data_IF_259722391606
#
_entry.id   IF_259722391606
#
_cell.length_a   1.000
_cell.length_b   1.000
_cell.length_c   1.000
_cell.angle_alpha   90.00
_cell.angle_beta   90.00
_cell.angle_gamma   90.00
#
_symmetry.space_group_name_H-M   'P 1'
#
loop_
_entity.id
_entity.type
_entity.pdbx_description
1 polymer ?
#
# COMPACT_ATOMS: atom_id res chain seq x y z
N UNK A 1 -0.03 6.34 -14.01
CA UNK A 1 -0.65 8.23 -14.20
C UNK A 1 -1.57 7.70 -15.29
N UNK A 2 -2.71 8.72 -14.73
CA UNK A 2 -3.95 8.42 -15.74
C UNK A 2 -3.72 8.56 -17.47
N UNK A 3 -4.29 8.20 -18.12
CA UNK A 3 -4.01 8.65 -19.90
C UNK A 3 -4.63 9.81 -20.07
N UNK A 4 -3.72 10.54 -21.21
CA UNK A 4 -4.03 12.02 -21.50
C UNK A 4 -5.30 12.00 -21.69
N UNK A 5 -6.11 10.71 -22.54
CA UNK A 5 -7.40 11.05 -23.36
C UNK A 5 -8.48 10.98 -22.10
N UNK A 6 -8.30 11.21 -20.62
CA UNK A 6 -8.92 10.93 -19.91
C UNK A 6 -8.90 12.32 -18.96
N UNK A 7 -8.00 13.35 -19.45
CA UNK A 7 -7.49 14.51 -18.84
C UNK A 7 -9.03 15.47 -18.78
N UNK A 8 -9.13 16.03 -17.76
CA UNK A 8 -10.72 16.91 -17.48
C UNK A 8 -11.85 16.28 -17.24
N UNK A 9 -11.79 14.79 -17.60
CA UNK A 9 -12.77 14.44 -17.29
C UNK A 9 -12.89 12.73 -15.79
N UNK A 10 -11.58 12.73 -15.31
CA UNK A 10 -10.82 12.45 -13.88
C UNK A 10 -10.25 13.17 -13.23
N UNK A 11 -10.12 12.85 -11.86
CA UNK A 11 -9.09 13.75 -10.79
C UNK A 11 -8.01 13.37 -11.48
N UNK A 12 -6.65 13.88 -11.28
CA UNK A 12 -5.39 13.49 -11.68
C UNK A 12 -5.02 11.99 -10.82
N UNK A 13 -4.48 11.27 -11.05
CA UNK A 13 -4.32 10.00 -10.25
C UNK A 13 -3.21 9.02 -10.84
N UNK A 14 -3.80 7.91 -10.35
CA UNK A 14 -2.76 6.52 -10.58
C UNK A 14 -3.74 5.61 -11.06
N UNK A 15 -3.34 5.02 -12.63
CA UNK A 15 -3.95 4.24 -13.20
C UNK A 15 -3.73 2.78 -12.38
N UNK A 16 -4.69 2.10 -11.86
CA UNK A 16 -4.40 0.57 -11.25
C UNK A 16 -5.41 -0.41 -12.27
N UNK A 17 -4.28 -1.31 -12.35
CA UNK A 17 -4.75 -2.43 -12.95
C UNK A 17 -5.59 -3.75 -11.99
N UNK A 18 -6.53 -3.84 -11.93
CA UNK A 18 -7.45 -4.80 -10.84
C UNK A 18 -7.88 -6.10 -11.66
N UNK A 19 -6.88 -7.16 -11.53
CA UNK A 19 -7.13 -8.36 -12.43
C UNK A 19 -8.34 -8.73 -11.62
N UNK A 20 -8.92 -10.06 -12.73
CA UNK A 20 -10.32 -10.86 -12.01
C UNK A 20 -9.27 -12.32 -11.98
N UNK A 21 -10.02 -13.20 -10.76
CA UNK A 21 -9.54 -14.29 -10.21
C UNK A 21 -10.58 -15.19 -11.61
N UNK A 22 -10.16 -16.11 -12.08
CA UNK A 22 -9.08 -16.98 -12.07
C UNK A 22 -7.99 -16.41 -13.43
N UNK A 23 -8.31 -15.78 -14.05
CA UNK A 23 -7.63 -14.92 -15.42
C UNK A 23 -6.50 -13.75 -14.96
N UNK A 24 -5.12 -13.50 -14.21
CA UNK A 24 -4.92 -12.66 -13.61
C UNK A 24 -4.75 -11.48 -15.10
N UNK A 25 -4.98 -11.71 -16.13
CA UNK A 25 -4.32 -10.83 -17.33
C UNK A 25 -6.07 -10.21 -17.32
N UNK A 26 -6.97 -10.53 -17.44
CA UNK A 26 -7.88 -10.00 -17.31
C UNK A 26 -8.62 -9.05 -16.34
N UNK A 27 -9.16 -8.20 -16.58
CA UNK A 27 -9.37 -7.31 -15.51
C UNK A 27 -10.16 -5.78 -15.69
N UNK A 28 -10.07 -4.62 -14.71
CA UNK A 28 -10.50 -3.23 -14.95
C UNK A 28 -9.46 -2.58 -14.46
N UNK A 29 -9.16 -1.50 -15.28
CA UNK A 29 -8.23 0.07 -15.05
C UNK A 29 -9.37 0.66 -14.16
N UNK A 30 -8.73 1.18 -13.21
CA UNK A 30 -9.34 2.67 -12.26
C UNK A 30 -8.34 3.67 -12.39
N UNK A 31 -8.87 4.60 -11.91
CA UNK A 31 -7.90 5.81 -11.90
C UNK A 31 -8.51 6.22 -10.43
N UNK A 32 -7.13 6.13 -9.46
CA UNK A 32 -7.48 6.12 -8.20
C UNK A 32 -6.62 7.66 -7.55
N UNK A 33 -7.45 9.03 -6.79
CA UNK A 33 -6.72 10.22 -6.45
C UNK A 33 -5.16 9.21 -5.54
N UNK A 34 -3.77 9.71 -6.05
CA UNK A 34 -2.57 9.42 -5.17
C UNK A 34 -2.72 9.56 -3.64
N UNK A 35 -3.42 10.34 -2.68
CA UNK A 35 -3.49 10.32 -1.70
C UNK A 35 -4.26 9.41 -1.36
N UNK A 36 -5.16 8.81 -1.56
CA UNK A 36 -6.07 7.23 -0.96
C UNK A 36 -5.28 5.77 -1.15
N UNK A 37 -3.95 6.45 -1.92
CA UNK A 37 -2.71 5.19 -2.07
C UNK A 37 -2.14 4.84 -0.77
N UNK A 38 -2.14 3.45 -0.10
CA UNK A 38 -1.25 3.34 0.78
C UNK A 38 -0.20 2.35 0.13
N UNK A 39 1.00 3.08 0.37
CA UNK A 39 2.55 1.60 -0.86
C UNK A 39 2.80 0.90 0.47
N UNK A 40 2.77 -0.29 -0.20
CA UNK A 40 3.07 -1.45 0.43
C UNK A 40 4.36 -1.91 -0.19
N UNK A 41 5.22 -1.87 1.18
CA UNK A 41 6.52 -2.37 1.38
C UNK A 41 6.41 -3.73 0.65
N UNK A 42 6.39 -3.88 -0.65
CA UNK A 42 6.63 -5.09 -1.57
C UNK A 42 7.27 -5.20 -2.84
N UNK A 43 8.04 -6.23 -3.23
CA UNK A 43 8.62 -6.04 -4.81
C UNK A 43 7.23 -6.26 -5.41
N UNK A 44 7.48 -5.36 -6.93
CA UNK A 44 6.20 -5.93 -7.99
C UNK A 44 6.65 -7.74 -8.10
N UNK A 45 7.33 -7.85 -8.45
CA UNK A 45 7.40 -9.51 -8.20
C UNK A 45 6.91 -10.33 -7.65
N UNK A 46 7.17 -9.84 -5.69
CA UNK A 46 6.20 -10.51 -4.80
C UNK A 46 4.68 -10.12 -4.83
N UNK A 47 4.44 -9.15 -4.79
CA UNK A 47 2.92 -8.56 -4.90
C UNK A 47 2.20 -9.51 -6.32
N UNK A 48 3.54 -9.53 -7.58
CA UNK A 48 2.68 -10.25 -8.50
C UNK A 48 2.22 -12.11 -7.90
N UNK A 49 3.22 -12.77 -7.39
CA UNK A 49 3.69 -14.01 -6.84
C UNK A 49 2.13 -14.42 -6.27
N UNK A 50 1.68 -13.05 -5.30
CA UNK A 50 0.70 -13.45 -4.62
C UNK A 50 -0.52 -13.21 -4.84
N UNK A 51 -0.84 -12.51 -6.04
CA UNK A 51 -2.06 -12.84 -6.86
C UNK A 51 -2.53 -13.78 -7.40
N UNK A 52 -0.85 -14.43 -8.12
CA UNK A 52 -0.76 -15.74 -9.14
C UNK A 52 -1.40 -16.73 -8.31
N UNK A 53 -0.57 -16.89 -6.90
CA UNK A 53 -1.02 -17.45 -5.94
C UNK A 53 -2.39 -17.96 -5.50
N UNK A 54 -2.99 -16.61 -5.44
CA UNK A 54 -4.95 -16.54 -5.24
C UNK A 54 -4.60 -16.49 -3.79
N UNK A 55 -3.23 -15.81 -3.08
CA UNK A 55 -3.05 -15.37 -1.82
C UNK A 55 -2.37 -16.36 -1.13
N UNK A 56 -1.76 -17.66 -1.22
CA UNK A 56 -1.26 -18.85 -1.08
C UNK A 56 0.39 -18.35 -0.54
N UNK A 57 0.92 -17.70 -1.39
CA UNK A 57 2.50 -17.23 -1.26
C UNK A 57 2.53 -15.48 -0.59
N UNK A 58 2.08 -15.80 0.57
CA UNK A 58 2.25 -14.00 1.00
C UNK A 58 3.79 -13.62 0.69
N UNK A 59 3.73 -12.08 0.43
CA UNK A 59 4.86 -11.31 0.44
C UNK A 59 6.00 -11.59 1.62
N UNK A 60 7.20 -10.92 1.86
CA UNK A 60 7.97 -10.93 2.39
C UNK A 60 9.03 -9.81 2.75
N UNK A 61 8.44 -8.66 1.96
CA UNK A 61 8.94 -7.35 2.17
C UNK A 61 10.16 -7.38 1.51
N UNK A 62 10.51 -5.84 1.43
CA UNK A 62 11.50 -5.47 0.89
C UNK A 62 12.98 -6.11 1.30
N UNK A 63 13.10 -6.49 2.78
CA UNK A 63 13.92 -7.05 3.43
C UNK A 63 13.70 -7.67 4.45
N UNK A 64 13.29 -9.03 4.96
CA UNK A 64 13.46 -9.91 5.79
C UNK A 64 12.64 -8.72 7.45
N UNK A 65 12.08 -7.94 7.74
CA UNK A 65 11.33 -7.62 8.62
C UNK A 65 9.44 -7.68 8.80
N UNK A 66 9.07 -8.09 9.92
CA UNK A 66 7.89 -8.36 10.32
C UNK A 66 6.48 -8.13 9.15
N UNK A 67 5.71 -8.88 8.91
CA UNK A 67 4.55 -8.78 8.55
C UNK A 67 3.66 -7.84 8.17
N UNK A 68 3.59 -7.04 7.37
CA UNK A 68 2.93 -5.58 7.12
C UNK A 68 1.58 -6.12 8.40
N UNK A 69 0.26 -5.16 8.26
CA UNK A 69 -0.89 -5.96 9.20
C UNK A 69 -1.57 -6.15 8.41
N UNK A 70 -2.55 -7.59 9.32
CA UNK A 70 -2.90 -8.16 8.54
C UNK A 70 -3.97 -8.07 7.34
N UNK A 71 -4.53 -8.68 6.44
CA UNK A 71 -5.87 -8.41 5.96
C UNK A 71 -6.58 -8.29 6.52
N UNK A 72 -7.35 -7.06 6.82
CA UNK A 72 -8.31 -6.74 7.80
C UNK A 72 -8.46 -6.41 8.86
N UNK A 73 -7.17 -6.17 9.85
CA UNK A 73 -6.35 -4.91 10.60
C UNK A 73 -7.40 -3.60 10.52
N UNK A 74 -7.72 -3.24 11.60
CA UNK A 74 -8.37 -1.45 11.36
C UNK A 74 -7.09 -1.57 11.08
N UNK A 75 -7.60 -0.17 9.55
CA UNK A 75 -6.78 1.17 9.85
C UNK A 75 -6.34 2.11 10.46
N UNK A 76 -5.81 1.70 11.85
CA UNK A 76 -4.84 2.76 13.13
C UNK A 76 -4.46 3.51 12.53
N UNK A 77 -4.89 4.82 13.03
CA UNK A 77 -4.92 5.58 12.64
C UNK A 77 -3.26 6.50 13.37
N UNK A 78 -2.43 6.93 12.60
CA UNK A 78 -1.17 7.52 13.63
C UNK A 78 -1.17 7.99 14.36
N UNK A 79 -0.88 6.83 15.49
CA UNK A 79 -0.37 7.42 16.86
C UNK A 79 0.24 8.70 17.03
N UNK A 80 0.21 9.47 17.72
CA UNK A 80 1.42 10.74 18.08
C UNK A 80 2.24 9.96 18.71
N UNK A 81 3.66 9.70 18.64
CA UNK A 81 4.18 8.78 19.05
C UNK A 81 4.20 10.14 20.64
N UNK A 82 3.68 9.99 22.24
CA UNK A 82 3.68 10.85 23.40
C UNK A 82 4.71 9.56 24.09
N UNK A 83 5.61 10.75 23.96
CA UNK A 83 6.85 9.92 24.97
C UNK A 83 7.29 11.63 25.30
N UNK A 84 7.04 12.89 26.13
CA UNK A 84 7.56 12.94 27.12
C UNK A 84 6.75 12.64 27.94
N UNK A 85 7.50 12.59 29.59
CA UNK A 85 8.42 13.08 30.36
C UNK A 85 9.61 12.42 31.01
N UNK A 86 10.42 13.48 31.55
CA UNK A 86 10.58 14.83 32.50
C UNK A 86 11.79 14.68 33.07
N UNK A 87 12.84 16.17 32.84
CA UNK A 87 13.45 16.29 33.37
C UNK A 87 14.21 15.78 34.27
N UNK A 88 15.98 15.74 35.43
CA UNK A 88 16.52 16.32 36.63
C UNK A 88 17.27 17.30 35.95
N UNK A 89 17.82 18.42 36.55
CA UNK A 89 18.16 19.61 36.70
C UNK A 89 19.75 19.29 37.13
N UNK A 90 20.59 20.39 36.58
CA UNK A 90 22.13 20.44 37.18
C UNK A 90 23.43 20.04 36.62
N UNK A 91 24.13 20.60 35.46
CA UNK A 91 25.44 21.34 35.90
C UNK A 91 25.76 22.40 34.92
N UNK A 92 26.70 23.34 35.77
CA UNK A 92 26.80 24.84 34.73
C UNK A 92 26.26 25.96 34.97
#
# INVERSE_FOLDING_TARGET
RAPRALEGRVEEGITIFLPTSPNPVTGFLIIVPEARLIRLPVTIEEGFTYILSAGAVPPTGPRGREPGPAPGAPLEAPQPSSSAPMRPEEEA
#
